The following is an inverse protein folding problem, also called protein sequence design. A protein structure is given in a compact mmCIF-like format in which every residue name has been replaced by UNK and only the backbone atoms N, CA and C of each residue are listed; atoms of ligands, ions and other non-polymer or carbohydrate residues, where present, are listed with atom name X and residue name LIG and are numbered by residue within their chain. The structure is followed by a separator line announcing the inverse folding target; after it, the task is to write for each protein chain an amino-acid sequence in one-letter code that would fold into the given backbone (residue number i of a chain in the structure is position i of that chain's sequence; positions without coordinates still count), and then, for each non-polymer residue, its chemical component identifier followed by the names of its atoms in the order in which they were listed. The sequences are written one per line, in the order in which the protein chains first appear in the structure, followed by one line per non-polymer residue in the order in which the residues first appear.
data_IF_700143130087
#
_entry.id   IF_700143130087
#
_cell.length_a   1.000
_cell.length_b   1.000
_cell.length_c   1.000
_cell.angle_alpha   90.00
_cell.angle_beta   90.00
_cell.angle_gamma   90.00
#
_symmetry.space_group_name_H-M   'P 1'
#
loop_
_entity.id
_entity.type
_entity.pdbx_description
1 polymer ?
#
# COMPACT_ATOMS: atom_id res chain seq x y z
N UNK A 1 17.01 0.03 16.20
CA UNK A 1 15.51 2.02 16.24
C UNK A 1 15.22 2.43 15.05
N UNK A 2 14.77 1.00 14.48
CA UNK A 2 14.12 1.66 12.51
C UNK A 2 12.60 1.18 13.19
N UNK A 3 12.33 0.09 13.42
CA UNK A 3 10.91 -0.20 13.00
C UNK A 3 10.28 0.63 14.72
N UNK A 4 10.42 1.34 15.56
CA UNK A 4 9.43 2.09 16.31
C UNK A 4 9.50 3.67 15.86
N UNK A 5 10.14 3.88 15.00
CA UNK A 5 9.50 5.20 13.86
C UNK A 5 8.38 4.97 13.03
N UNK A 6 8.90 3.53 12.14
CA UNK A 6 7.99 3.54 11.42
C UNK A 6 6.47 3.21 11.81
N UNK A 7 6.33 2.85 13.05
CA UNK A 7 4.89 2.79 13.68
C UNK A 7 5.02 3.43 14.06
N UNK A 8 4.85 4.68 13.64
CA UNK A 8 3.82 6.12 14.39
C UNK A 8 3.40 6.70 12.92
N UNK A 9 4.01 5.95 11.72
CA UNK A 9 3.21 7.66 10.39
C UNK A 9 1.95 6.37 10.60
N UNK A 10 0.85 7.12 10.70
CA UNK A 10 -0.56 7.05 10.41
C UNK A 10 -0.99 7.83 9.21
N UNK A 11 -1.40 7.35 8.04
CA UNK A 11 -1.56 8.45 6.83
C UNK A 11 -2.34 7.71 6.13
N UNK A 12 -3.43 8.06 5.52
CA UNK A 12 -4.41 7.93 4.94
C UNK A 12 -4.15 7.04 3.67
N UNK A 13 -2.82 7.61 2.80
CA UNK A 13 -2.38 7.03 1.78
C UNK A 13 -1.16 6.05 2.15
N UNK A 14 -0.75 5.70 3.31
CA UNK A 14 -0.26 4.71 3.43
C UNK A 14 -0.25 3.90 4.03
N UNK A 15 0.26 2.36 3.52
CA UNK A 15 -0.30 1.08 4.12
C UNK A 15 -0.14 0.87 5.44
N UNK A 16 -0.94 0.99 6.86
CA UNK A 16 -0.65 1.06 8.29
C UNK A 16 0.46 -0.41 8.59
N UNK A 17 1.53 -0.14 9.21
CA UNK A 17 1.84 -1.02 10.19
C UNK A 17 1.32 -1.27 11.59
N UNK A 18 0.72 -2.65 11.63
CA UNK A 18 -0.01 -3.20 12.87
C UNK A 18 0.96 -3.71 13.61
N UNK A 19 2.02 -4.28 13.48
CA UNK A 19 3.15 -4.63 14.35
C UNK A 19 4.07 -4.88 14.23
N UNK A 20 5.04 -5.70 14.61
CA UNK A 20 6.19 -6.44 14.20
C UNK A 20 6.89 -7.58 15.19
N UNK A 21 7.51 -8.54 14.48
CA UNK A 21 8.45 -9.74 15.55
C UNK A 21 10.09 -8.62 15.27
N UNK A 22 10.55 -9.21 16.26
CA UNK A 22 11.88 -8.84 16.25
C UNK A 22 12.80 -9.55 17.20
N UNK A 23 12.63 -11.05 17.46
CA UNK A 23 13.16 -11.78 18.42
C UNK A 23 13.90 -12.89 17.79
N UNK A 24 14.81 -12.77 18.74
CA UNK A 24 16.05 -13.60 17.91
C UNK A 24 16.49 -13.60 16.20
N UNK A 25 16.65 -14.29 15.59
CA UNK A 25 16.96 -14.72 14.10
C UNK A 25 15.45 -13.93 13.64
N UNK A 26 14.18 -14.06 14.19
CA UNK A 26 12.85 -14.10 13.82
C UNK A 26 13.16 -12.17 13.37
N UNK A 27 12.72 -11.91 11.85
CA UNK A 27 12.54 -10.08 11.67
C UNK A 27 11.42 -10.66 10.67
N UNK A 28 10.08 -9.99 11.42
CA UNK A 28 8.56 -10.07 10.77
C UNK A 28 7.55 -8.97 10.56
N UNK A 29 7.00 -8.40 9.93
CA UNK A 29 6.03 -6.77 9.99
C UNK A 29 5.05 -7.39 9.30
N UNK A 30 4.10 -6.72 10.09
CA UNK A 30 2.48 -7.29 9.87
C UNK A 30 1.64 -5.64 9.78
N UNK A 31 1.37 -6.04 8.39
CA UNK A 31 0.72 -4.22 7.24
C UNK A 31 -0.62 -5.09 8.04
N UNK A 32 -1.76 -4.12 7.83
CA UNK A 32 -3.05 -3.67 7.34
C UNK A 32 -3.17 -4.70 5.89
N UNK A 33 -4.00 -5.70 6.03
CA UNK A 33 -4.19 -6.29 4.32
C UNK A 33 -5.18 -5.29 3.39
N UNK A 34 -4.66 -5.20 2.20
CA UNK A 34 -4.84 -4.33 0.79
C UNK A 34 -5.82 -5.70 0.31
N UNK A 35 -7.01 -5.06 -0.08
CA UNK A 35 -8.14 -6.47 -0.71
C UNK A 35 -8.04 -6.60 -1.70
N UNK A 36 -7.34 -5.07 -3.13
CA UNK A 36 -7.31 -4.57 -4.07
C UNK A 36 -5.85 -5.15 -4.83
N UNK A 37 -5.23 -6.12 -3.94
CA UNK A 37 -3.99 -6.13 -4.61
C UNK A 37 -3.03 -5.21 -4.84
N UNK A 38 -1.71 -5.43 -5.53
CA UNK A 38 -1.29 -3.93 -5.94
C UNK A 38 -1.46 -3.48 -7.40
N UNK A 39 -0.97 -2.28 -7.09
CA UNK A 39 -2.07 -1.11 -8.76
C UNK A 39 -1.18 -1.86 -9.84
N UNK A 40 -0.44 -2.10 -9.80
CA UNK A 40 0.40 -2.42 -11.08
C UNK A 40 -0.16 -3.79 -12.08
N UNK A 41 -1.01 -4.27 -11.17
CA UNK A 41 -1.90 -5.37 -11.70
C UNK A 41 -2.94 -4.85 -12.55
N UNK A 42 -3.57 -3.80 -11.99
CA UNK A 42 -4.83 -2.58 -12.93
C UNK A 42 -4.20 -2.04 -13.76
N UNK A 43 -3.34 -1.41 -13.64
CA UNK A 43 -2.61 -0.95 -14.57
C UNK A 43 -2.16 -1.61 -15.73
N UNK A 44 -1.65 -2.77 -15.63
CA UNK A 44 -1.16 -3.41 -16.62
C UNK A 44 -1.06 -4.94 -17.11
N UNK A 45 -1.98 -5.16 -16.15
CA UNK A 45 -2.30 -6.52 -16.40
C UNK A 45 -3.51 -7.14 -16.41
N UNK A 46 -4.74 -6.17 -16.58
CA UNK A 46 -6.28 -6.55 -16.84
C UNK A 46 -6.24 -6.35 -18.11
N UNK A 47 -6.58 -7.56 -18.44
CA UNK A 47 -6.65 -8.12 -20.17
C UNK A 47 -7.85 -7.59 -20.41
N UNK A 48 -8.87 -7.08 -19.79
CA UNK A 48 -10.03 -6.04 -20.46
C UNK A 48 -9.88 -5.19 -21.47
N UNK A 49 -10.59 -5.10 -22.39
CA UNK A 49 -11.16 -4.25 -23.46
C UNK A 49 -10.67 -2.69 -22.85
N UNK A 50 -11.63 -2.88 -21.59
CA UNK A 50 -11.87 -1.65 -21.30
C UNK A 50 -11.46 -1.57 -19.65
N UNK A 51 -10.36 -0.71 -19.46
CA UNK A 51 -9.83 -0.83 -17.92
C UNK A 51 -10.45 -0.11 -16.87
N UNK A 52 -11.09 -0.85 -15.64
CA UNK A 52 -11.59 -0.65 -14.86
C UNK A 52 -11.02 0.84 -14.22
N UNK A 53 -10.01 1.57 -14.12
CA UNK A 53 -9.40 3.00 -13.84
C UNK A 53 -9.40 3.91 -14.88
N UNK A 54 -10.98 4.26 -14.90
CA UNK A 54 -10.90 5.61 -15.55
C UNK A 54 -10.22 6.69 -15.14
N UNK A 55 -9.93 7.85 -16.06
CA UNK A 55 -8.96 8.64 -15.75
C UNK A 55 -9.36 9.66 -15.17
N UNK A 56 -10.56 10.01 -14.11
CA UNK A 56 -10.40 10.20 -13.19
C UNK A 56 -10.33 9.57 -11.67
N UNK A 57 -10.26 8.14 -11.72
CA UNK A 57 -9.84 6.92 -10.72
C UNK A 57 -8.10 7.50 -10.84
N UNK A 58 -7.72 7.21 -11.95
CA UNK A 58 -6.20 7.15 -12.26
C UNK A 58 -5.66 8.70 -11.10
N UNK A 59 -6.36 9.82 -11.76
CA UNK A 59 -5.95 11.32 -11.11
C UNK A 59 -6.62 11.21 -9.36
N UNK A 60 -7.28 10.72 -8.77
CA UNK A 60 -7.38 10.68 -7.07
C UNK A 60 -6.35 9.45 -6.65
N UNK A 61 -5.52 8.47 -7.65
CA UNK A 61 -4.79 7.35 -7.17
C UNK A 61 -3.35 8.33 -6.89
N UNK A 62 -3.36 8.92 -8.36
CA UNK A 62 -2.02 10.21 -8.25
C UNK A 62 -1.62 11.01 -7.27
N UNK A 63 -2.84 11.57 -7.29
CA UNK A 63 -3.35 12.85 -5.58
C UNK A 63 -3.09 12.19 -4.62
N UNK A 64 -3.59 10.98 -4.32
CA UNK A 64 -3.37 10.19 -2.96
C UNK A 64 -2.06 9.79 -3.11
N UNK A 65 -0.80 9.18 -3.80
CA UNK A 65 0.31 8.87 -3.78
C UNK A 65 1.37 10.15 -3.26
N UNK A 66 0.93 11.14 -4.37
CA UNK A 66 1.73 12.52 -3.69
C UNK A 66 1.62 13.01 -2.53
N UNK A 67 0.30 12.40 -1.90
CA UNK A 67 -0.12 12.99 -0.16
C UNK A 67 0.58 11.63 1.24
N UNK A 68 0.96 10.90 0.48
CA UNK A 68 1.50 9.32 1.43
C UNK A 68 2.52 9.96 1.81
#
# INVERSE_FOLDING_TARGET
MEVQTIGRVRHKNLVSLLGYCSEGACRMLVYQYMENSNLDKWLHHDDSEISPLTWDIRMRILLGTAKG
#
